data_IF_283727640961
#
_entry.id   IF_283727640961
#
_cell.length_a   1.000
_cell.length_b   1.000
_cell.length_c   1.000
_cell.angle_alpha   90.00
_cell.angle_beta   90.00
_cell.angle_gamma   90.00
#
_symmetry.space_group_name_H-M   'P 1'
#
loop_
_entity.id
_entity.type
_entity.pdbx_description
1 polymer ?
#
# COMPACT_ATOMS: atom_id res chain seq x y z
N UNK A 1 14.18 -40.26 -60.52
CA UNK A 1 14.26 -39.05 -60.12
C UNK A 1 13.46 -38.35 -59.49
N UNK A 2 13.02 -38.21 -58.25
CA UNK A 2 11.77 -37.03 -57.55
C UNK A 2 12.59 -35.85 -57.65
N UNK A 3 11.95 -34.72 -58.05
CA UNK A 3 13.08 -33.37 -57.52
C UNK A 3 12.12 -33.29 -56.11
N UNK A 4 12.90 -33.30 -55.15
CA UNK A 4 12.96 -32.63 -53.91
C UNK A 4 12.96 -31.12 -54.25
N UNK A 5 11.73 -30.87 -53.94
CA UNK A 5 11.53 -29.53 -53.70
C UNK A 5 11.76 -28.59 -52.77
N UNK A 6 13.02 -28.15 -52.68
CA UNK A 6 13.81 -27.35 -51.70
C UNK A 6 12.91 -25.86 -51.27
N UNK A 7 12.10 -26.04 -50.15
CA UNK A 7 11.36 -24.95 -49.37
C UNK A 7 12.27 -24.17 -48.54
N UNK A 8 12.45 -22.46 -49.42
CA UNK A 8 13.41 -21.66 -49.60
C UNK A 8 12.58 -20.72 -49.29
N UNK A 9 12.49 -20.07 -47.53
CA UNK A 9 11.93 -18.64 -46.95
C UNK A 9 12.83 -17.98 -48.09
N UNK A 10 12.21 -17.01 -48.03
CA UNK A 10 12.57 -15.53 -48.29
C UNK A 10 12.24 -14.48 -47.11
N UNK A 11 13.64 -13.09 -47.09
CA UNK A 11 12.94 -12.49 -45.80
C UNK A 11 13.24 -10.97 -46.37
N UNK A 12 12.66 -10.37 -46.33
CA UNK A 12 12.63 -8.51 -46.89
C UNK A 12 13.07 -7.72 -46.09
N UNK A 13 14.49 -7.17 -46.02
CA UNK A 13 14.79 -6.55 -45.27
C UNK A 13 14.09 -5.30 -45.07
N UNK A 14 13.43 -4.87 -45.56
CA UNK A 14 12.44 -3.23 -46.07
C UNK A 14 11.30 -3.67 -44.97
N UNK A 15 10.84 -4.75 -44.76
CA UNK A 15 9.68 -5.49 -44.16
C UNK A 15 10.40 -5.24 -42.86
N UNK A 16 11.45 -6.12 -42.15
CA UNK A 16 11.93 -6.16 -41.02
C UNK A 16 12.67 -4.71 -40.41
N UNK A 17 13.00 -3.93 -41.24
CA UNK A 17 12.76 -2.58 -40.68
C UNK A 17 11.92 -1.76 -40.44
N UNK A 18 10.56 -1.89 -41.10
CA UNK A 18 9.66 -1.34 -40.52
C UNK A 18 8.87 -1.75 -39.41
N UNK A 19 8.88 -3.27 -39.25
CA UNK A 19 8.18 -4.39 -38.22
C UNK A 19 8.79 -3.31 -37.27
N UNK A 20 10.13 -3.25 -37.09
CA UNK A 20 11.00 -2.74 -35.96
C UNK A 20 10.71 -1.24 -35.07
N UNK A 21 10.45 -0.53 -36.21
CA UNK A 21 9.88 0.77 -36.15
C UNK A 21 8.78 0.54 -35.68
N UNK A 22 7.56 0.17 -36.36
CA UNK A 22 6.23 -0.08 -35.56
C UNK A 22 6.03 -0.49 -34.71
N UNK A 23 6.92 -1.66 -34.05
CA UNK A 23 7.38 -2.08 -32.65
C UNK A 23 7.59 -1.19 -31.64
N UNK A 24 8.60 -0.38 -31.89
CA UNK A 24 9.06 0.65 -30.88
C UNK A 24 8.12 1.93 -31.12
N UNK A 25 7.96 2.52 -31.97
CA UNK A 25 6.98 3.54 -32.24
C UNK A 25 5.68 3.49 -32.14
N UNK A 26 5.02 2.87 -32.01
CA UNK A 26 3.59 2.32 -32.53
C UNK A 26 2.80 1.49 -31.37
N UNK A 27 3.69 0.07 -31.45
CA UNK A 27 2.88 -0.79 -30.78
C UNK A 27 3.45 -0.56 -29.11
N UNK A 28 4.97 0.04 -28.94
CA UNK A 28 5.42 0.32 -27.83
C UNK A 28 5.60 -1.04 -26.78
N UNK A 29 6.29 -2.01 -27.83
CA UNK A 29 6.75 -3.24 -27.44
C UNK A 29 7.61 -3.24 -26.62
N UNK A 30 8.81 -2.02 -26.04
CA UNK A 30 9.69 -1.95 -25.37
C UNK A 30 10.93 -1.58 -26.33
N UNK A 31 12.26 -0.89 -25.43
CA UNK A 31 13.38 -1.06 -26.60
C UNK A 31 14.17 -1.98 -26.48
N UNK A 32 13.98 -3.11 -25.49
CA UNK A 32 14.93 -3.78 -25.39
C UNK A 32 14.55 -5.07 -26.56
N UNK A 33 13.25 -5.53 -26.54
CA UNK A 33 12.85 -6.57 -27.59
C UNK A 33 12.63 -5.85 -29.30
N UNK A 34 12.84 -4.89 -29.24
CA UNK A 34 13.12 -4.28 -30.28
C UNK A 34 14.48 -4.31 -30.94
N UNK A 35 15.55 -3.94 -29.85
CA UNK A 35 16.90 -3.93 -30.45
C UNK A 35 17.30 -5.96 -30.57
N UNK A 36 16.51 -6.76 -29.53
CA UNK A 36 16.68 -8.25 -29.92
C UNK A 36 16.67 -8.55 -31.18
N UNK A 37 15.12 -8.09 -31.51
CA UNK A 37 14.83 -8.53 -33.03
C UNK A 37 15.83 -8.30 -34.08
N UNK A 38 16.17 -7.00 -33.93
CA UNK A 38 17.15 -6.59 -34.92
C UNK A 38 18.47 -6.92 -35.00
N UNK A 39 19.14 -7.18 -33.67
CA UNK A 39 20.39 -8.42 -33.23
C UNK A 39 19.95 -9.22 -34.01
N UNK A 40 19.31 -9.85 -34.23
CA UNK A 40 18.71 -11.54 -34.40
C UNK A 40 18.96 -10.88 -36.39
N UNK A 41 18.03 -10.43 -36.71
CA UNK A 41 18.46 -10.17 -38.16
C UNK A 41 19.60 -9.81 -38.59
N UNK A 42 21.03 -9.36 -38.26
CA UNK A 42 22.35 -8.54 -38.18
C UNK A 42 23.44 -9.93 -37.47
N UNK A 43 22.55 -10.83 -37.14
CA UNK A 43 23.69 -11.75 -36.61
C UNK A 43 24.12 -13.02 -37.56
N UNK A 44 25.37 -13.32 -37.30
CA UNK A 44 26.20 -13.96 -38.21
C UNK A 44 27.74 -13.40 -38.80
N UNK A 45 27.37 -12.13 -39.06
CA UNK A 45 28.81 -11.27 -39.30
C UNK A 45 29.57 -11.42 -38.78
N UNK A 46 30.88 -10.57 -39.19
CA UNK A 46 32.19 -10.40 -38.51
C UNK A 46 32.15 -9.33 -37.37
N UNK A 47 30.68 -8.92 -37.04
CA UNK A 47 30.74 -7.60 -36.26
C UNK A 47 31.05 -8.13 -34.73
N UNK A 48 31.50 -6.86 -34.28
CA UNK A 48 30.62 -7.55 -32.33
C UNK A 48 29.43 -6.84 -32.11
N UNK A 49 29.18 -7.65 -30.71
CA UNK A 49 28.05 -7.48 -30.42
C UNK A 49 27.19 -6.14 -30.14
N UNK A 50 28.48 -5.31 -29.64
CA UNK A 50 28.37 -3.74 -29.77
C UNK A 50 28.21 -2.91 -31.08
N UNK A 51 28.75 -3.38 -32.45
CA UNK A 51 28.60 -2.85 -33.27
C UNK A 51 27.34 -3.26 -34.11
N UNK A 52 26.75 -4.69 -33.68
CA UNK A 52 25.51 -4.55 -33.88
C UNK A 52 24.29 -3.83 -33.41
N UNK A 53 24.45 -4.06 -32.08
CA UNK A 53 23.56 -2.86 -31.41
C UNK A 53 23.88 -1.40 -32.01
N UNK A 54 24.77 -0.87 -31.74
CA UNK A 54 24.66 0.37 -32.58
C UNK A 54 24.26 0.49 -33.82
N UNK A 55 24.06 -0.68 -34.52
CA UNK A 55 23.45 -0.94 -36.04
C UNK A 55 21.70 -0.76 -35.53
N UNK A 56 21.52 -1.27 -34.95
CA UNK A 56 20.11 -1.74 -34.60
C UNK A 56 19.50 -0.29 -34.00
N UNK A 57 20.39 0.71 -32.86
CA UNK A 57 20.13 1.63 -33.12
C UNK A 57 19.64 2.74 -33.92
N UNK A 58 20.76 2.49 -34.98
CA UNK A 58 20.56 3.65 -36.20
C UNK A 58 19.06 3.37 -36.82
N UNK A 59 19.10 2.09 -37.11
CA UNK A 59 17.95 1.63 -37.69
C UNK A 59 16.33 2.03 -37.27
N UNK A 60 16.64 2.31 -35.63
CA UNK A 60 15.46 3.57 -35.45
C UNK A 60 15.29 4.20 -35.44
N UNK A 61 16.56 5.13 -35.44
CA UNK A 61 16.62 6.23 -35.74
C UNK A 61 16.71 6.76 -37.32
N UNK A 62 16.42 6.00 -38.35
CA UNK A 62 16.41 6.20 -39.38
C UNK A 62 17.65 6.79 -40.21
N UNK A 63 18.94 6.03 -39.27
CA UNK A 63 19.84 6.42 -39.93
C UNK A 63 20.67 5.22 -41.03
N UNK A 64 20.13 3.86 -40.65
CA UNK A 64 20.12 3.01 -41.60
C UNK A 64 18.83 2.41 -41.58
N UNK A 65 18.69 1.11 -42.71
CA UNK A 65 17.68 0.06 -43.18
C UNK A 65 18.59 -1.26 -43.66
N UNK A 66 17.45 -2.03 -43.08
CA UNK A 66 17.77 -3.38 -43.62
C UNK A 66 17.20 -3.05 -45.17
N UNK A 67 17.56 -3.61 -46.19
CA UNK A 67 17.55 -3.77 -47.45
C UNK A 67 18.00 -5.02 -48.27
N UNK A 68 17.10 -4.99 -49.43
CA UNK A 68 17.13 -6.55 -50.18
C UNK A 68 16.69 -7.78 -49.56
N UNK A 69 17.10 -9.13 -50.29
CA UNK A 69 16.23 -10.07 -50.29
C UNK A 69 17.11 -11.36 -49.77
N UNK A 70 16.82 -12.12 -48.58
CA UNK A 70 17.56 -13.43 -48.79
C UNK A 70 17.83 -14.37 -49.46
N UNK A 71 16.51 -14.66 -50.67
CA UNK A 71 16.37 -15.37 -51.42
C UNK A 71 17.72 -15.25 -52.90
N UNK A 72 18.07 -13.80 -52.67
CA UNK A 72 18.46 -12.82 -54.33
C UNK A 72 20.01 -12.87 -53.76
N UNK A 73 19.92 -12.87 -52.43
CA UNK A 73 21.42 -12.81 -51.93
C UNK A 73 21.71 -11.26 -52.08
N UNK A 74 20.70 -10.46 -52.02
CA UNK A 74 21.00 -9.15 -52.16
C UNK A 74 20.98 -8.19 -50.63
N UNK A 75 20.26 -8.94 -49.16
CA UNK A 75 20.20 -8.62 -48.32
C UNK A 75 21.17 -7.82 -47.83
N UNK A 76 20.79 -6.83 -47.16
CA UNK A 76 22.01 -6.14 -46.35
C UNK A 76 21.76 -5.06 -45.51
N UNK A 77 22.87 -3.89 -44.45
CA UNK A 77 22.50 -2.98 -43.77
C UNK A 77 22.84 -1.50 -44.74
N UNK A 78 22.37 -0.65 -45.61
CA UNK A 78 22.47 0.06 -45.66
C UNK A 78 23.03 1.45 -44.51
N UNK A 79 23.58 1.95 -44.20
CA UNK A 79 23.93 2.85 -43.15
C UNK A 79 23.82 4.28 -44.56
N UNK A 80 23.20 5.51 -44.05
CA UNK A 80 23.10 6.44 -44.52
C UNK A 80 23.95 7.76 -44.10
N UNK A 81 24.23 8.43 -44.49
CA UNK A 81 25.04 10.24 -44.62
C UNK A 81 24.09 10.91 -44.24
N UNK A 82 25.03 11.95 -43.39
CA UNK A 82 24.31 12.63 -42.61
C UNK A 82 23.20 13.64 -43.53
N UNK A 83 22.95 13.16 -44.91
CA UNK A 83 22.25 14.22 -45.66
C UNK A 83 21.10 13.21 -46.43
N UNK A 84 21.36 11.61 -46.55
CA UNK A 84 20.38 10.89 -46.78
C UNK A 84 20.13 9.88 -45.95
N UNK A 85 19.68 10.46 -44.31
CA UNK A 85 19.39 9.67 -43.69
C UNK A 85 17.54 10.11 -44.12
N UNK A 86 16.50 8.82 -43.78
CA UNK A 86 15.26 8.19 -44.05
C UNK A 86 14.77 9.87 -43.18
N UNK A 87 13.83 10.49 -43.86
CA UNK A 87 12.46 11.17 -43.52
C UNK A 87 11.92 9.86 -42.91
N UNK A 88 11.73 10.27 -41.47
CA UNK A 88 10.97 9.69 -40.78
C UNK A 88 9.66 10.38 -40.42
N UNK A 89 8.32 9.34 -40.47
CA UNK A 89 7.10 10.55 -40.21
C UNK A 89 7.62 11.04 -39.06
N UNK A 90 6.35 12.10 -38.62
CA UNK A 90 6.27 13.13 -37.39
C UNK A 90 6.40 11.90 -36.13
N UNK A 91 5.26 11.27 -35.95
CA UNK A 91 5.21 9.99 -35.08
C UNK A 91 6.33 8.76 -35.02
N UNK A 92 6.90 8.86 -35.81
CA UNK A 92 8.24 8.06 -35.35
C UNK A 92 9.49 8.83 -35.31
N UNK A 93 9.41 10.37 -35.39
CA UNK A 93 10.58 11.16 -35.49
C UNK A 93 11.01 11.54 -33.88
N UNK A 94 12.12 10.68 -32.94
CA UNK A 94 12.33 10.70 -31.83
C UNK A 94 12.80 12.21 -31.78
N UNK A 95 13.28 12.84 -31.94
CA UNK A 95 13.34 14.48 -31.72
C UNK A 95 12.21 15.41 -31.62
N UNK A 96 11.53 15.06 -32.51
CA UNK A 96 9.53 15.50 -32.07
C UNK A 96 8.91 15.08 -31.26
N UNK A 97 8.98 13.70 -30.88
CA UNK A 97 8.69 13.36 -29.62
C UNK A 97 9.18 13.48 -28.61
N UNK A 98 10.66 13.61 -28.42
CA UNK A 98 11.34 13.89 -26.90
C UNK A 98 11.18 15.49 -26.86
N UNK A 99 10.67 15.82 -27.60
CA UNK A 99 10.56 17.59 -27.99
C UNK A 99 9.40 17.54 -26.99
N UNK A 100 8.30 17.32 -27.67
CA UNK A 100 6.81 17.12 -26.83
C UNK A 100 7.04 16.51 -25.78
N UNK A 101 7.92 15.26 -25.35
CA UNK A 101 7.39 14.66 -23.90
C UNK A 101 8.22 15.98 -23.00
N UNK A 102 9.37 17.05 -23.34
CA UNK A 102 9.97 17.87 -22.92
C UNK A 102 8.89 18.91 -22.16
N UNK A 103 8.22 19.46 -23.54
CA UNK A 103 7.16 20.42 -23.33
C UNK A 103 5.75 19.87 -21.98
N UNK A 104 5.42 18.57 -22.39
CA UNK A 104 4.27 18.20 -21.50
C UNK A 104 4.94 18.02 -20.19
N UNK A 105 5.98 17.63 -20.08
CA UNK A 105 6.79 17.61 -18.67
C UNK A 105 6.72 19.27 -17.91
N UNK A 106 7.34 19.93 -18.84
CA UNK A 106 7.52 21.18 -18.21
C UNK A 106 5.86 22.10 -17.92
N UNK A 107 5.23 21.59 -18.38
CA UNK A 107 3.50 22.08 -18.03
C UNK A 107 3.12 21.41 -17.10
N UNK A 108 3.52 19.86 -16.75
CA UNK A 108 2.76 19.20 -15.59
C UNK A 108 3.58 19.93 -14.42
N UNK A 109 4.87 20.50 -14.75
CA UNK A 109 5.69 20.65 -13.40
C UNK A 109 5.40 21.99 -13.08
N UNK A 110 4.93 23.04 -14.30
CA UNK A 110 4.32 24.36 -13.54
C UNK A 110 2.77 24.14 -13.27
N UNK A 111 2.32 23.77 -13.30
CA UNK A 111 0.79 23.10 -13.10
C UNK A 111 1.05 22.02 -11.41
N UNK A 112 1.84 21.50 -11.15
CA UNK A 112 2.17 21.46 -10.00
C UNK A 112 2.68 22.73 -8.76
N UNK A 113 3.24 23.31 -9.93
CA UNK A 113 3.93 24.50 -8.87
C UNK A 113 2.79 25.31 -8.37
N UNK A 114 1.36 25.57 -9.40
CA UNK A 114 0.81 26.49 -9.21
C UNK A 114 -0.56 25.56 -8.02
N UNK A 115 -0.69 24.32 -8.35
CA UNK A 115 -1.58 23.30 -7.02
C UNK A 115 -1.03 23.83 -6.03
N UNK A 116 0.55 23.68 -5.65
CA UNK A 116 1.16 23.47 -4.32
C UNK A 116 0.72 25.41 -3.78
N UNK A 117 1.08 26.01 -4.74
CA UNK A 117 0.48 27.34 -4.31
C UNK A 117 -0.94 27.80 -3.42
N UNK A 118 -1.60 27.34 -4.20
CA UNK A 118 -2.91 27.20 -4.45
C UNK A 118 -3.60 26.62 -3.23
N UNK A 119 -3.05 25.27 -3.03
CA UNK A 119 -3.53 24.43 -1.81
C UNK A 119 -3.08 25.10 -0.28
N UNK A 120 -1.91 26.20 -0.68
CA UNK A 120 -1.61 27.19 0.56
C UNK A 120 -2.67 27.80 0.82
N UNK A 121 -3.18 28.62 0.20
CA UNK A 121 -4.29 29.78 0.21
C UNK A 121 -5.51 29.29 0.21
N UNK A 122 -5.57 28.29 0.14
CA UNK A 122 -7.23 27.73 0.66
C UNK A 122 -7.78 27.45 1.68
N UNK A 123 -8.83 28.04 2.33
CA UNK A 123 -9.17 27.22 3.72
C UNK A 123 -9.15 25.78 3.74
N UNK A 124 -9.19 25.23 4.96
CA UNK A 124 -9.39 23.96 5.31
C UNK A 124 -10.63 23.12 4.65
N UNK A 125 -11.94 23.78 5.19
CA UNK A 125 -13.40 23.18 4.30
C UNK A 125 -13.51 23.10 3.00
N UNK A 126 -12.90 23.65 1.81
CA UNK A 126 -12.45 23.87 0.95
C UNK A 126 -11.38 22.70 0.31
N UNK A 127 -10.81 22.18 0.97
CA UNK A 127 -9.82 21.52 1.04
C UNK A 127 -10.01 20.06 1.10
N UNK A 128 -11.20 19.75 2.16
CA UNK A 128 -11.76 18.38 2.37
C UNK A 128 -12.71 18.50 1.48
N UNK A 129 -13.64 19.25 0.87
CA UNK A 129 -14.38 19.27 -0.12
C UNK A 129 -13.58 18.68 -1.60
N UNK A 130 -12.39 19.38 -1.81
CA UNK A 130 -11.64 18.94 -2.94
C UNK A 130 -11.33 17.38 -3.05
N UNK A 131 -10.95 17.16 -1.40
CA UNK A 131 -10.27 15.94 -1.78
C UNK A 131 -11.38 15.08 -1.81
N UNK A 132 -12.85 15.49 -1.36
CA UNK A 132 -13.69 14.41 -1.78
C UNK A 132 -13.74 14.13 -3.22
N UNK A 133 -14.01 15.29 -4.07
CA UNK A 133 -13.92 14.78 -5.41
C UNK A 133 -13.35 14.57 -6.37
N UNK A 134 -11.94 14.36 -5.46
CA UNK A 134 -10.66 13.84 -6.14
C UNK A 134 -10.07 12.59 -5.80
N UNK A 135 -10.81 11.93 -4.89
CA UNK A 135 -10.57 11.07 -3.93
C UNK A 135 -9.38 10.64 -3.75
N UNK A 136 -9.23 11.81 -2.76
CA UNK A 136 -7.36 11.97 -1.99
C UNK A 136 -7.78 12.49 -0.85
N UNK A 137 -6.55 11.99 -0.04
CA UNK A 137 -6.88 12.63 1.18
C UNK A 137 -6.03 14.10 1.47
N UNK A 138 -6.47 14.79 0.99
CA UNK A 138 -5.48 16.17 0.89
C UNK A 138 -5.25 17.31 2.20
N UNK A 139 -5.81 16.54 3.23
CA UNK A 139 -5.53 17.18 4.75
C UNK A 139 -4.13 16.81 4.76
N UNK A 140 -3.37 17.59 5.00
CA UNK A 140 -1.51 17.50 5.37
C UNK A 140 -1.62 17.01 6.58
N UNK A 141 -0.95 15.82 6.56
CA UNK A 141 -0.98 14.92 7.86
C UNK A 141 -0.11 16.05 9.03
N UNK A 142 0.84 16.84 8.54
CA UNK A 142 1.05 17.99 9.50
C UNK A 142 -0.06 18.97 10.53
N UNK A 143 -0.77 18.98 9.67
CA UNK A 143 -2.26 20.08 10.01
C UNK A 143 -3.77 19.08 10.82
N UNK A 144 -3.69 18.42 10.50
CA UNK A 144 -4.22 17.55 12.03
C UNK A 144 -3.91 18.38 13.36
N UNK A 145 -4.58 18.69 13.89
CA UNK A 145 -4.70 19.07 15.49
C UNK A 145 -4.00 17.54 16.15
N UNK A 146 -3.18 18.03 16.20
CA UNK A 146 -2.64 16.37 17.29
C UNK A 146 -3.72 16.70 18.38
N UNK A 147 -5.11 16.41 18.28
CA UNK A 147 -5.76 15.34 18.99
C UNK A 147 -5.08 14.53 19.79
N UNK A 148 -4.61 14.49 20.77
CA UNK A 148 -4.10 13.26 20.97
C UNK A 148 -4.80 12.18 20.97
N UNK A 149 -4.25 10.76 21.03
CA UNK A 149 -5.12 9.57 21.00
C UNK A 149 -6.23 9.26 22.08
N UNK A 150 -5.70 10.48 23.29
CA UNK A 150 -6.24 10.19 24.25
C UNK A 150 -7.92 10.93 23.85
N UNK A 151 -7.60 11.79 23.11
CA UNK A 151 -9.08 12.79 23.17
C UNK A 151 -9.65 12.32 21.54
N UNK A 152 -9.32 11.83 21.05
CA UNK A 152 -9.47 11.33 19.52
C UNK A 152 -10.31 9.69 20.58
N UNK A 153 -9.65 9.28 21.23
CA UNK A 153 -10.69 7.83 21.63
C UNK A 153 -11.96 8.58 22.75
N UNK A 154 -11.42 9.41 23.33
CA UNK A 154 -12.54 10.36 24.25
C UNK A 154 -13.62 10.24 23.17
N UNK A 155 -13.38 11.77 22.02
CA UNK A 155 -14.55 12.24 21.36
C UNK A 155 -15.05 10.90 20.26
N UNK A 156 -14.55 9.42 20.07
CA UNK A 156 -15.03 8.44 19.55
C UNK A 156 -16.01 7.75 20.42
N UNK A 157 -15.82 7.71 21.64
CA UNK A 157 -17.07 7.25 23.06
C UNK A 157 -18.02 8.26 22.92
N UNK A 158 -17.67 9.27 23.05
CA UNK A 158 -18.67 10.35 23.52
C UNK A 158 -19.85 10.79 22.25
N UNK A 159 -18.93 10.21 20.67
CA UNK A 159 -20.21 10.40 19.55
C UNK A 159 -20.69 9.47 19.20
N UNK A 160 -19.99 8.43 19.79
CA UNK A 160 -21.07 6.94 19.69
C UNK A 160 -22.34 7.47 19.96
N UNK A 161 -23.07 7.37 18.96
CA UNK A 161 -24.58 6.65 19.23
C UNK A 161 -25.55 5.49 18.87
N UNK A 162 -24.15 4.70 18.73
CA UNK A 162 -24.91 3.12 18.62
C UNK A 162 -25.41 2.35 19.73
N UNK A 163 -26.09 1.51 19.91
CA UNK A 163 -26.34 1.00 21.30
C UNK A 163 -25.53 -0.50 21.18
N UNK A 164 -24.86 -0.37 22.20
CA UNK A 164 -24.09 -1.61 22.32
C UNK A 164 -24.53 -2.50 23.80
N UNK A 165 -24.22 -3.70 23.28
CA UNK A 165 -24.68 -5.07 24.26
C UNK A 165 -24.13 -5.16 25.89
N UNK A 166 -22.96 -3.88 26.00
CA UNK A 166 -21.97 -4.02 27.60
C UNK A 166 -22.15 -2.55 27.42
N UNK A 167 -22.15 -2.23 28.52
CA UNK A 167 -21.37 -0.81 29.10
C UNK A 167 -20.27 -0.83 29.20
N UNK A 168 -19.54 0.86 28.65
CA UNK A 168 -17.84 0.80 28.39
C UNK A 168 -16.78 0.21 29.21
N UNK A 169 -17.34 0.14 31.12
CA UNK A 169 -16.01 -0.25 31.49
C UNK A 169 -16.57 -0.88 32.36
N UNK A 170 -15.91 -1.99 33.28
CA UNK A 170 -15.98 -3.02 34.15
C UNK A 170 -15.03 -4.27 34.21
N UNK A 171 -15.51 -5.26 34.99
CA UNK A 171 -14.42 -6.31 35.21
C UNK A 171 -14.65 -7.69 34.91
N UNK A 172 -14.09 -8.53 33.95
CA UNK A 172 -14.60 -9.41 32.97
C UNK A 172 -13.52 -10.85 33.35
N UNK A 173 -15.11 -11.48 33.99
CA UNK A 173 -13.96 -13.22 34.81
C UNK A 173 -13.18 -13.73 33.72
N UNK A 174 -12.39 -14.51 34.09
CA UNK A 174 -12.23 -15.88 33.41
C UNK A 174 -12.92 -16.40 32.87
N UNK A 175 -14.36 -16.46 33.06
CA UNK A 175 -15.79 -17.39 32.60
C UNK A 175 -16.19 -16.52 30.96
N UNK A 176 -15.56 -15.56 30.81
CA UNK A 176 -15.99 -14.10 30.23
C UNK A 176 -17.70 -13.23 30.52
N UNK A 177 -17.86 -13.80 32.04
CA UNK A 177 -18.72 -12.86 32.56
C UNK A 177 -17.95 -11.82 32.80
N UNK A 178 -19.19 -10.26 31.97
CA UNK A 178 -18.58 -8.88 32.60
C UNK A 178 -19.48 -8.17 33.59
N UNK A 179 -19.04 -7.63 34.34
CA UNK A 179 -19.40 -7.00 35.56
C UNK A 179 -19.40 -5.33 35.20
N UNK A 180 -20.72 -4.81 34.64
CA UNK A 180 -20.33 -2.98 34.43
C UNK A 180 -20.10 -2.12 35.58
N UNK A 181 -18.92 -1.29 35.41
CA UNK A 181 -18.93 -0.82 36.77
C UNK A 181 -18.55 0.73 35.85
N UNK A 182 -18.89 1.79 36.75
CA UNK A 182 -18.87 3.08 36.96
C UNK A 182 -17.79 3.49 36.30
N UNK A 183 -17.13 4.46 35.66
CA UNK A 183 -15.47 5.11 35.49
C UNK A 183 -15.73 5.84 36.61
N UNK A 184 -14.32 5.68 37.24
CA UNK A 184 -13.66 5.91 38.78
C UNK A 184 -14.24 4.59 39.65
N UNK A 185 -15.12 3.90 39.76
CA UNK A 185 -15.52 2.77 41.01
C UNK A 185 -14.80 1.57 40.61
N UNK A 186 -13.92 1.38 40.04
CA UNK A 186 -13.45 -0.04 39.68
C UNK A 186 -12.27 -0.51 40.65
N UNK A 187 -12.10 0.15 41.63
CA UNK A 187 -11.18 -0.36 42.47
C UNK A 187 -12.24 -0.50 43.85
N UNK A 188 -13.31 0.08 43.80
CA UNK A 188 -14.32 0.18 45.31
C UNK A 188 -15.18 -1.58 45.10
N UNK A 189 -15.50 -1.28 43.72
CA UNK A 189 -16.27 -2.66 43.13
C UNK A 189 -15.36 -3.51 43.34
N UNK A 190 -14.07 -3.68 42.98
CA UNK A 190 -13.12 -4.63 43.35
C UNK A 190 -13.16 -5.28 44.68
N UNK A 191 -12.90 -4.21 45.75
CA UNK A 191 -13.24 -4.49 46.88
C UNK A 191 -14.29 -4.92 47.53
N UNK A 192 -15.16 -4.94 46.92
CA UNK A 192 -16.69 -5.11 47.97
C UNK A 192 -16.65 -6.10 47.41
N UNK A 193 -16.50 -7.03 45.75
CA UNK A 193 -16.55 -8.28 45.66
C UNK A 193 -15.48 -9.41 46.17
N UNK A 194 -14.46 -9.03 46.60
CA UNK A 194 -13.87 -9.70 47.01
C UNK A 194 -14.22 -9.80 48.63
N UNK A 195 -14.80 -8.59 49.30
CA UNK A 195 -15.33 -8.83 50.65
C UNK A 195 -16.68 -9.33 50.59
N UNK A 196 -17.53 -9.60 49.78
CA UNK A 196 -18.94 -10.41 49.84
C UNK A 196 -18.05 -12.11 49.54
N UNK A 197 -16.84 -12.38 48.75
CA UNK A 197 -16.21 -13.73 48.99
C UNK A 197 -16.06 -14.23 50.29
N UNK A 198 -15.42 -13.34 51.25
CA UNK A 198 -15.12 -13.73 52.56
C UNK A 198 -15.96 -14.45 53.24
N UNK A 199 -15.79 -15.27 53.90
CA UNK A 199 -17.25 -16.04 54.90
C UNK A 199 -16.86 -16.20 55.94
N UNK A 200 -15.58 -15.77 56.35
CA UNK A 200 -14.76 -15.96 57.57
C UNK A 200 -14.02 -14.47 58.78
N UNK A 201 -14.27 -14.26 59.67
CA UNK A 201 -13.61 -13.10 60.42
C UNK A 201 -11.55 -12.92 59.72
N UNK A 202 -11.10 -14.43 59.53
CA UNK A 202 -9.89 -14.53 59.05
C UNK A 202 -9.73 -13.97 58.11
N UNK A 203 -10.52 -14.20 57.21
CA UNK A 203 -10.87 -13.80 55.36
C UNK A 203 -10.75 -12.81 55.10
N UNK A 204 -11.64 -12.33 55.73
CA UNK A 204 -11.94 -10.43 55.92
C UNK A 204 -11.11 -9.70 56.60
N UNK A 205 -10.32 -10.34 57.24
CA UNK A 205 -8.75 -9.70 57.99
C UNK A 205 -7.44 -9.55 56.96
N UNK A 206 -7.55 -10.25 56.08
CA UNK A 206 -6.66 -10.87 55.28
C UNK A 206 -7.06 -10.25 54.03
N UNK A 207 -8.29 -8.99 53.59
CA UNK A 207 -8.56 -8.57 52.68
C UNK A 207 -7.70 -7.42 52.60
N UNK A 208 -7.12 -7.07 51.23
CA UNK A 208 -6.40 -6.03 50.47
C UNK A 208 -6.82 -4.72 50.47
N UNK A 209 -6.21 -4.14 50.95
CA UNK A 209 -6.34 -2.67 51.13
C UNK A 209 -7.17 -2.16 49.46
N UNK A 210 -8.24 -1.08 49.79
CA UNK A 210 -9.21 -1.06 48.70
C UNK A 210 -8.15 -0.37 47.39
N UNK A 211 -6.85 0.36 47.49
CA UNK A 211 -6.17 0.58 46.18
C UNK A 211 -5.73 -0.84 45.99
N UNK A 212 -5.72 -1.57 46.31
CA UNK A 212 -5.17 -3.08 45.95
C UNK A 212 -5.99 -4.29 45.18
N UNK A 213 -7.52 -4.05 45.87
CA UNK A 213 -8.05 -5.06 45.19
C UNK A 213 -8.14 -4.84 43.82
N UNK A 214 -7.94 -4.25 42.49
CA UNK A 214 -7.92 -4.75 41.26
C UNK A 214 -6.28 -5.59 41.06
N UNK A 215 -5.56 -5.41 41.39
CA UNK A 215 -4.37 -6.07 42.05
C UNK A 215 -4.07 -7.74 42.05
N UNK A 216 -5.39 -7.76 42.85
CA UNK A 216 -5.68 -8.91 43.54
C UNK A 216 -6.73 -9.91 42.40
N UNK A 217 -7.51 -9.23 42.16
CA UNK A 217 -8.54 -9.41 40.78
C UNK A 217 -7.36 -9.86 39.34
N UNK A 218 -6.80 -9.10 39.07
CA UNK A 218 -5.87 -8.99 37.96
C UNK A 218 -4.69 -10.74 38.14
N UNK A 219 -3.89 -10.43 39.08
CA UNK A 219 -3.64 -11.83 39.44
C UNK A 219 -4.14 -13.50 39.81
N UNK A 220 -5.49 -13.29 40.17
CA UNK A 220 -6.58 -14.36 39.43
C UNK A 220 -7.29 -14.48 38.34
N UNK A 221 -6.59 -13.75 37.33
CA UNK A 221 -6.80 -14.00 36.21
C UNK A 221 -8.17 -13.01 35.52
N UNK A 222 -8.69 -12.52 36.58
CA UNK A 222 -9.59 -11.50 35.95
C UNK A 222 -9.28 -9.98 35.47
N UNK A 223 -9.93 -9.43 34.07
CA UNK A 223 -9.28 -8.29 33.21
C UNK A 223 -9.81 -6.92 33.42
N UNK A 224 -9.55 -6.33 33.38
CA UNK A 224 -10.24 -4.71 34.16
C UNK A 224 -10.49 -3.84 32.37
N UNK A 225 -11.29 -3.45 32.13
CA UNK A 225 -11.61 -2.67 31.12
C UNK A 225 -12.02 -1.33 31.53
N UNK A 226 -11.00 -0.38 31.19
CA UNK A 226 -11.02 0.82 31.70
C UNK A 226 -10.51 2.03 30.57
N UNK A 227 -10.58 3.01 30.63
CA UNK A 227 -9.59 4.06 30.32
C UNK A 227 -9.55 5.46 30.99
N UNK A 228 -8.42 5.92 31.90
CA UNK A 228 -8.29 6.94 32.29
C UNK A 228 -8.52 8.03 31.79
N UNK A 229 -8.28 8.35 30.39
CA UNK A 229 -9.02 9.31 29.50
C UNK A 229 -10.65 9.22 29.42
N UNK A 230 -11.31 8.46 29.73
CA UNK A 230 -12.78 8.23 29.44
C UNK A 230 -13.00 8.03 28.05
N UNK A 231 -12.07 7.47 27.14
CA UNK A 231 -12.06 6.98 25.64
C UNK A 231 -12.60 5.93 26.07
N UNK A 232 -12.62 4.85 24.51
CA UNK A 232 -13.09 2.93 24.82
C UNK A 232 -12.13 2.29 25.66
N UNK A 233 -12.60 1.37 26.34
CA UNK A 233 -11.57 0.57 27.39
C UNK A 233 -10.79 -0.43 26.96
N UNK A 234 -9.49 0.33 27.59
CA UNK A 234 -8.22 -0.77 27.20
C UNK A 234 -8.45 -2.28 27.99
N UNK A 235 -8.14 -3.16 27.70
CA UNK A 235 -8.22 -4.52 28.83
C UNK A 235 -6.82 -4.34 28.94
N UNK A 236 -6.73 -4.74 30.73
CA UNK A 236 -5.54 -4.39 31.62
C UNK A 236 -5.97 -5.64 32.24
N UNK A 237 -4.83 -6.41 31.86
CA UNK A 237 -4.33 -8.47 32.76
C UNK A 237 -3.17 -8.04 33.30
N UNK A 238 -2.90 -9.03 34.09
CA UNK A 238 -1.36 -9.24 35.09
C UNK A 238 -0.96 -9.99 33.68
N UNK A 239 0.56 -9.29 33.37
CA UNK A 239 1.49 -9.61 32.15
C UNK A 239 1.75 -10.98 32.26
N UNK A 240 1.83 -12.00 33.47
CA UNK A 240 2.03 -13.54 33.71
C UNK A 240 0.73 -14.68 33.22
N UNK A 241 -0.37 -13.90 32.83
CA UNK A 241 -1.44 -14.60 33.00
C UNK A 241 -2.29 -14.33 30.85
N UNK A 242 -2.25 -15.27 30.60
CA UNK A 242 -3.03 -15.23 29.24
C UNK A 242 -4.37 -15.12 29.21
N UNK A 243 -5.23 -14.37 28.15
CA UNK A 243 -6.72 -14.64 28.17
C UNK A 243 -7.06 -15.87 27.83
N UNK A 244 -8.23 -15.59 28.68
CA UNK A 244 -9.07 -16.88 28.29
C UNK A 244 -9.85 -16.92 27.19
N UNK A 245 -10.37 -18.29 26.60
CA UNK A 245 -10.90 -18.20 25.42
C UNK A 245 -12.04 -17.16 25.22
N UNK A 246 -12.85 -17.79 26.52
CA UNK A 246 -14.12 -16.80 26.72
C UNK A 246 -14.00 -15.37 26.96
N UNK A 247 -12.84 -14.74 27.58
CA UNK A 247 -12.24 -13.03 27.61
C UNK A 247 -11.95 -12.77 26.01
N UNK A 248 -11.43 -13.89 25.36
CA UNK A 248 -11.01 -13.48 24.04
C UNK A 248 -12.26 -13.10 22.66
N UNK A 249 -13.36 -13.71 23.28
CA UNK A 249 -14.38 -13.57 22.25
C UNK A 249 -15.32 -12.72 22.66
N UNK A 250 -15.19 -12.38 24.42
CA UNK A 250 -15.88 -11.41 24.39
C UNK A 250 -15.49 -9.83 24.44
N UNK A 251 -14.29 -9.95 24.60
CA UNK A 251 -12.99 -8.60 24.28
C UNK A 251 -13.23 -8.23 22.35
N UNK A 252 -13.34 -9.43 21.68
CA UNK A 252 -13.36 -9.24 20.11
C UNK A 252 -14.33 -8.38 20.12
N UNK A 253 -16.02 -9.11 20.18
CA UNK A 253 -17.38 -8.45 20.42
C UNK A 253 -17.30 -6.98 20.66
N UNK A 254 -16.93 -6.94 22.27
CA UNK A 254 -16.74 -5.60 22.68
C UNK A 254 -15.90 -4.54 21.60
N UNK A 255 -14.36 -4.95 20.96
CA UNK A 255 -14.35 -3.76 20.38
C UNK A 255 -14.63 -3.65 19.07
N UNK A 256 -15.06 -4.75 18.02
CA UNK A 256 -16.02 -4.71 17.08
C UNK A 256 -17.55 -3.86 17.25
N UNK A 257 -18.08 -4.12 17.74
CA UNK A 257 -19.23 -3.30 18.55
C UNK A 257 -19.00 -1.58 18.65
N UNK A 258 -17.62 -1.14 18.77
CA UNK A 258 -17.37 0.44 18.87
C UNK A 258 -15.99 0.19 17.74
N UNK A 259 -16.17 -0.55 16.41
CA UNK A 259 -15.65 -0.19 15.55
C UNK A 259 -13.83 -0.11 15.46
N UNK A 260 -13.51 -1.06 16.22
CA UNK A 260 -11.84 -1.31 16.88
C UNK A 260 -11.59 -2.36 16.25
N UNK A 261 -11.89 -2.35 15.11
CA UNK A 261 -11.24 -3.55 14.48
C UNK A 261 -9.25 -4.49 14.36
N UNK A 262 -8.55 -3.32 14.62
CA UNK A 262 -7.22 -3.01 15.16
C UNK A 262 -7.01 -3.80 16.68
N UNK A 263 -7.89 -3.26 17.43
CA UNK A 263 -7.89 -3.88 18.64
C UNK A 263 -8.72 -5.13 19.03
N UNK A 264 -9.71 -5.69 18.01
CA UNK A 264 -10.02 -6.92 17.91
C UNK A 264 -9.51 -7.67 17.44
N UNK A 265 -9.25 -7.47 16.24
CA UNK A 265 -7.77 -8.79 15.92
C UNK A 265 -6.27 -8.73 16.74
N UNK A 266 -5.80 -7.56 17.42
CA UNK A 266 -4.73 -7.72 18.52
C UNK A 266 -5.20 -8.54 19.39
N UNK A 267 -6.70 -9.05 19.91
CA UNK A 267 -6.58 -9.74 21.13
C UNK A 267 -6.44 -11.31 20.87
N UNK A 268 -5.95 -11.78 19.54
CA UNK A 268 -6.25 -13.04 18.83
C UNK A 268 -4.63 -13.14 18.30
N UNK A 269 -3.76 -12.05 17.90
CA UNK A 269 -2.46 -12.40 17.74
C UNK A 269 -1.81 -13.22 19.29
N UNK A 270 -1.42 -14.30 18.99
CA UNK A 270 -0.48 -14.59 19.97
C UNK A 270 0.67 -14.33 20.24
N UNK A 271 1.25 -13.59 21.25
CA UNK A 271 2.57 -12.93 21.07
C UNK A 271 3.59 -14.20 20.99
N UNK A 272 4.22 -13.98 19.76
CA UNK A 272 5.42 -14.33 19.44
C UNK A 272 6.29 -14.15 20.15
N UNK A 273 6.70 -14.95 20.91
CA UNK A 273 7.92 -14.56 21.46
C UNK A 273 8.81 -14.39 20.90
N UNK A 274 9.84 -13.22 20.98
CA UNK A 274 10.80 -12.45 20.77
C UNK A 274 12.01 -13.70 21.97
#
# INVERSE_FOLDING_TARGET
MEKQGVFQFDIEGEYLTSLAREWFYVEGKGYDKCIELLNGCMSGTDETKDQIRRHAEDLLLGRAALKGSTREGSYHLEIYGPESEEKMPEYMNVWDIVGEQKKVKDELERYKRRWKVAMKMIPRYLKEEIGIELDEDLTEPESRPVVSRDLDNYMKRMLDTEEHTTEDYGWLEPNGKFHAVKWGDHQEWAYEYLESKAKTEEEYSKLPRLYEAGDVLTKEGWVLLHNPSQGIAMATKDSSKDYTKAQKEFLFDYYIERNCEEEANDIWKEREQL
#
